data_IF_493874169953
#
_entry.id   IF_493874169953
#
_cell.length_a   1.000
_cell.length_b   1.000
_cell.length_c   1.000
_cell.angle_alpha   90.00
_cell.angle_beta   90.00
_cell.angle_gamma   90.00
#
_symmetry.space_group_name_H-M   'P 1'
#
loop_
_entity.id
_entity.type
_entity.pdbx_description
1 polymer ?
#
# COMPACT_ATOMS: atom_id res chain seq x y z
N UNK A 1 -4.35 21.04 -13.10
CA UNK A 1 -3.42 19.42 -12.95
C UNK A 1 -3.23 19.49 -11.42
N UNK A 2 -3.46 18.41 -11.06
CA UNK A 2 -3.31 17.95 -9.78
C UNK A 2 -1.96 17.83 -9.45
N UNK A 3 -1.85 18.41 -8.15
CA UNK A 3 -0.21 18.34 -7.44
C UNK A 3 -0.28 17.08 -7.05
N UNK A 4 0.86 16.39 -7.58
CA UNK A 4 0.66 14.83 -7.21
C UNK A 4 1.60 14.92 -5.52
N UNK A 5 1.94 15.96 -4.65
CA UNK A 5 3.00 16.19 -3.99
C UNK A 5 1.36 16.25 -3.02
N UNK A 6 0.16 17.05 -3.10
CA UNK A 6 -0.68 17.43 -2.99
C UNK A 6 -1.69 16.05 -2.52
N UNK A 7 -1.80 15.38 -3.77
CA UNK A 7 -2.80 14.16 -3.97
C UNK A 7 -2.40 12.68 -2.90
N UNK A 8 -0.85 12.88 -2.69
CA UNK A 8 -0.29 12.14 -1.35
C UNK A 8 -0.29 12.69 -0.53
N UNK A 9 -0.19 14.06 -0.09
CA UNK A 9 -0.53 13.72 1.41
C UNK A 9 -1.91 14.11 1.39
N UNK A 10 -2.52 14.50 0.95
CA UNK A 10 -4.42 14.34 1.03
C UNK A 10 -5.01 12.55 0.94
N UNK A 11 -3.84 11.78 0.66
CA UNK A 11 -4.52 10.54 0.74
C UNK A 11 -3.65 9.78 1.77
N UNK A 12 -2.78 10.30 2.27
CA UNK A 12 -2.32 9.44 3.33
C UNK A 12 -3.19 8.87 3.96
N UNK A 13 -4.28 9.19 4.53
CA UNK A 13 -4.72 8.38 5.45
C UNK A 13 -5.68 7.22 5.14
N UNK A 14 -5.88 7.26 3.53
CA UNK A 14 -5.90 6.50 2.68
C UNK A 14 -5.29 4.83 2.90
N UNK A 15 -4.17 5.20 3.15
CA UNK A 15 -2.65 4.59 3.29
C UNK A 15 -2.80 3.99 4.44
N UNK A 16 -3.41 4.82 5.14
CA UNK A 16 -3.35 3.84 7.04
C UNK A 16 -4.17 3.41 7.09
N UNK A 17 -5.74 3.40 6.74
CA UNK A 17 -6.61 2.65 6.59
C UNK A 17 -6.70 1.38 6.02
N UNK A 18 -5.89 1.22 4.60
CA UNK A 18 -5.45 -0.01 4.61
C UNK A 18 -4.86 -0.65 4.94
N UNK A 19 -3.86 -0.05 5.50
CA UNK A 19 -2.70 -0.94 6.16
C UNK A 19 -3.60 -1.30 7.43
N UNK A 20 -4.14 -0.70 8.41
CA UNK A 20 -4.84 -1.30 9.64
C UNK A 20 -5.80 -2.46 8.83
N UNK A 21 -6.31 -2.49 7.99
CA UNK A 21 -7.00 -3.92 7.40
C UNK A 21 -6.57 -4.83 7.70
N UNK A 22 -4.69 -4.89 7.74
CA UNK A 22 -4.20 -6.34 7.58
C UNK A 22 -3.24 -5.87 9.00
N UNK A 23 -3.31 -4.96 9.92
CA UNK A 23 -2.83 -5.35 10.90
C UNK A 23 -2.58 -6.64 11.45
N UNK A 24 -1.65 -6.53 12.53
CA UNK A 24 -1.81 -8.15 12.90
C UNK A 24 -1.81 -9.75 12.77
N UNK A 25 -1.50 -9.49 10.91
CA UNK A 25 -1.56 -10.55 10.26
C UNK A 25 0.11 -11.02 9.80
N UNK A 26 1.02 -10.70 11.09
CA UNK A 26 2.43 -10.98 10.44
C UNK A 26 3.36 -10.55 9.87
N UNK A 27 2.87 -9.22 9.24
CA UNK A 27 3.96 -7.88 8.72
C UNK A 27 3.85 -6.93 9.42
N UNK A 28 5.38 -6.32 9.93
CA UNK A 28 5.24 -5.07 10.44
C UNK A 28 4.48 -4.18 10.14
N UNK A 29 4.21 -3.38 10.46
CA UNK A 29 3.52 -2.11 10.15
C UNK A 29 4.14 -1.27 9.05
N UNK A 30 5.21 -0.89 9.52
CA UNK A 30 6.27 -0.58 8.86
C UNK A 30 6.20 -1.03 7.03
N UNK A 31 6.30 -2.56 6.64
CA UNK A 31 6.32 -3.04 5.34
C UNK A 31 4.91 -2.54 4.87
N UNK A 32 4.14 -2.81 5.44
CA UNK A 32 2.76 -3.12 5.42
C UNK A 32 2.27 -1.21 4.77
N UNK A 33 2.86 -0.08 5.02
CA UNK A 33 3.13 1.34 5.01
C UNK A 33 3.64 1.17 3.71
N UNK A 34 4.43 0.71 3.70
CA UNK A 34 5.66 0.95 2.48
C UNK A 34 5.02 0.48 1.74
N UNK A 35 4.03 -0.30 1.44
CA UNK A 35 3.59 -1.09 -0.11
C UNK A 35 2.36 0.06 -0.16
N UNK A 36 1.57 0.11 1.14
CA UNK A 36 0.97 1.15 0.55
C UNK A 36 1.03 2.37 0.33
N UNK A 37 2.42 2.90 0.17
CA UNK A 37 2.77 4.10 -0.10
C UNK A 37 3.39 3.68 -1.63
N UNK A 38 3.48 2.41 -1.89
CA UNK A 38 3.84 2.62 -3.57
C UNK A 38 2.46 2.17 -4.41
N UNK A 39 1.53 1.88 -3.81
CA UNK A 39 0.47 1.35 -4.30
C UNK A 39 -0.13 3.00 -4.52
N UNK A 40 -0.07 3.99 -3.20
CA UNK A 40 -0.51 5.20 -3.45
C UNK A 40 0.29 5.80 -5.10
N UNK A 41 1.33 6.06 -5.02
CA UNK A 41 2.00 5.93 -5.90
C UNK A 41 2.00 5.80 -7.01
N UNK A 42 1.68 4.66 -7.47
CA UNK A 42 1.20 4.20 -8.66
C UNK A 42 -0.46 4.53 -8.80
N UNK A 43 -1.22 4.91 -8.16
CA UNK A 43 -2.68 5.07 -8.10
C UNK A 43 -1.99 6.61 -8.99
N UNK A 44 -1.51 7.36 -8.28
CA UNK A 44 -1.39 8.92 -8.42
C UNK A 44 -1.01 9.18 -9.97
N UNK A 45 -0.13 8.02 -10.14
CA UNK A 45 0.75 8.26 -11.70
C UNK A 45 -0.34 7.73 -12.51
N UNK A 46 -1.03 6.97 -12.65
CA UNK A 46 -2.11 6.21 -13.70
C UNK A 46 -3.79 7.11 -13.72
N UNK A 47 -3.59 7.65 -12.40
CA UNK A 47 -5.01 8.23 -12.38
C UNK A 47 -5.28 8.83 -13.62
N UNK A 48 -5.95 8.75 -13.96
CA UNK A 48 -7.05 9.55 -15.38
C UNK A 48 -8.34 10.67 -14.58
N UNK A 49 -7.85 11.74 -14.75
CA UNK A 49 -9.09 12.84 -14.18
C UNK A 49 -10.19 12.61 -15.21
N UNK A 50 -9.96 12.42 -16.37
CA UNK A 50 -11.57 12.27 -17.28
C UNK A 50 -12.33 11.19 -16.94
N UNK A 51 -11.93 10.35 -16.02
CA UNK A 51 -12.76 8.91 -16.01
C UNK A 51 -14.08 9.81 -15.02
N UNK A 52 -14.33 10.30 -14.22
CA UNK A 52 -15.78 11.40 -13.21
C UNK A 52 -15.55 9.92 -12.40
N UNK A 53 -14.23 9.88 -11.79
CA UNK A 53 -14.04 9.26 -10.70
C UNK A 53 -13.40 9.91 -9.35
N UNK A 54 -13.47 9.56 -8.53
CA UNK A 54 -12.55 10.53 -7.44
C UNK A 54 -11.42 9.48 -6.83
N UNK A 55 -10.12 10.10 -6.95
CA UNK A 55 -9.15 9.45 -6.92
C UNK A 55 -9.12 8.60 -5.81
N UNK A 56 -9.92 8.68 -4.66
CA UNK A 56 -9.84 7.86 -3.72
C UNK A 56 -10.57 6.54 -3.72
N UNK A 57 -11.30 6.70 -5.01
CA UNK A 57 -12.45 5.25 -5.53
C UNK A 57 -11.05 4.43 -5.90
N UNK A 58 -10.47 4.88 -6.98
CA UNK A 58 -9.83 4.86 -7.44
C UNK A 58 -8.43 3.81 -6.90
N UNK A 59 -7.95 4.73 -5.78
CA UNK A 59 -6.67 4.40 -5.41
C UNK A 59 -7.10 3.56 -4.31
N UNK A 60 -8.23 2.88 -3.58
CA UNK A 60 -8.54 2.77 -2.80
C UNK A 60 -7.89 0.77 -3.07
N UNK A 61 -8.29 0.23 -4.39
CA UNK A 61 -8.25 -0.83 -4.60
C UNK A 61 -6.42 -0.76 -5.25
N UNK A 62 -6.12 0.18 -5.42
CA UNK A 62 -4.60 -0.20 -5.84
C UNK A 62 -3.72 -0.12 -4.77
N UNK A 63 -4.09 0.84 -3.31
CA UNK A 63 -3.11 0.45 -2.54
C UNK A 63 -3.23 -1.02 -1.89
N UNK A 64 -4.73 -1.31 -2.03
CA UNK A 64 -4.87 -2.69 -1.32
C UNK A 64 -4.12 -3.76 -1.96
N UNK A 65 -4.15 -3.76 -3.34
CA UNK A 65 -3.40 -4.32 -4.23
C UNK A 65 -2.12 -5.01 -3.56
N UNK A 66 -1.28 -3.62 -4.14
CA UNK A 66 0.07 -3.63 -3.19
C UNK A 66 0.45 -4.58 -1.97
N UNK A 67 -0.64 -4.15 -1.25
CA UNK A 67 -0.10 -4.59 0.25
C UNK A 67 -0.61 -5.78 0.08
N UNK A 68 -1.59 -6.43 -0.73
CA UNK A 68 -2.02 -7.83 -0.58
C UNK A 68 -0.58 -8.67 -1.55
N UNK A 69 0.27 -8.26 -2.52
CA UNK A 69 0.99 -8.72 -2.67
C UNK A 69 2.06 -9.30 -2.15
N UNK A 70 2.25 -8.75 -0.44
CA UNK A 70 3.00 -8.77 0.26
C UNK A 70 2.78 -10.90 1.04
N UNK A 71 1.49 -10.53 0.95
CA UNK A 71 1.07 -11.79 1.68
C UNK A 71 0.76 -12.81 0.19
N UNK A 72 0.55 -12.46 -0.94
CA UNK A 72 0.43 -13.47 -2.07
C UNK A 72 2.02 -13.94 -2.15
N UNK A 73 2.63 -12.97 -2.41
CA UNK A 73 3.87 -13.64 -3.04
C UNK A 73 4.54 -14.16 -1.24
N UNK A 74 4.45 -14.06 -0.50
CA UNK A 74 4.15 -15.18 0.55
C UNK A 74 6.23 -14.07 1.16
N UNK A 75 6.46 -13.09 0.79
CA UNK A 75 7.38 -12.91 0.25
C UNK A 75 8.22 -11.88 1.97
N UNK A 76 7.48 -11.04 2.12
CA UNK A 76 7.85 -10.67 3.34
C UNK A 76 7.22 -11.31 4.79
N UNK A 77 6.70 -11.86 4.92
CA UNK A 77 6.21 -12.81 6.28
C UNK A 77 7.43 -13.84 5.80
N UNK A 78 7.59 -14.39 4.84
CA UNK A 78 8.31 -15.82 4.86
C UNK A 78 9.83 -15.34 4.55
N UNK A 79 10.14 -14.12 4.16
CA UNK A 79 11.34 -13.97 4.17
C UNK A 79 11.92 -13.23 5.78
N UNK A 80 10.91 -12.64 6.65
CA UNK A 80 10.97 -12.23 8.01
C UNK A 80 11.22 -13.48 8.92
N UNK A 81 10.42 -14.02 9.02
CA UNK A 81 10.05 -15.32 9.60
C UNK A 81 11.99 -16.41 8.98
N UNK A 82 12.02 -16.39 7.92
CA UNK A 82 13.03 -17.14 7.43
C UNK A 82 14.30 -16.94 8.07
N UNK A 83 14.75 -15.47 8.04
CA UNK A 83 15.67 -14.15 8.20
C UNK A 83 16.07 -14.36 9.69
N UNK A 84 14.54 -14.65 10.79
CA UNK A 84 15.08 -15.07 12.20
C UNK A 84 15.32 -16.48 12.34
N UNK A 85 15.20 -17.23 12.05
CA UNK A 85 14.94 -18.80 11.68
C UNK A 85 16.62 -18.69 11.54
N UNK A 86 17.26 -18.17 10.51
CA UNK A 86 18.66 -18.52 10.11
C UNK A 86 19.26 -17.97 10.74
N UNK A 87 18.95 -16.90 11.80
CA UNK A 87 20.35 -15.97 12.55
C UNK A 87 20.25 -16.83 13.54
N UNK A 88 19.21 -17.61 13.99
CA UNK A 88 19.68 -18.63 15.22
C UNK A 88 20.46 -19.36 15.18
#
# INVERSE_FOLDING_TARGET
>A
MADKNKLADKNMGLVHACCKRFSGKGIEYEELFASGCLGLAKAINNFDESRNLQFSTYAFPVIMGEIKRLFRDGGAIRVSRTLKELSL
#
